data_IF_368455371375
#
_entry.id   IF_368455371375
#
_cell.length_a   1.000
_cell.length_b   1.000
_cell.length_c   1.000
_cell.angle_alpha   90.00
_cell.angle_beta   90.00
_cell.angle_gamma   90.00
#
_symmetry.space_group_name_H-M   'P 1'
#
loop_
_entity.id
_entity.type
_entity.pdbx_description
1 polymer ?
#
# COMPACT_ATOMS: atom_id res chain seq x y z
N UNK A 1 -4.08 -1.88 -1.81
CA UNK A 1 -4.04 -1.42 -3.51
C UNK A 1 -5.31 -1.33 -3.38
N UNK A 2 -5.70 0.14 -3.84
CA UNK A 2 -7.17 0.66 -4.71
C UNK A 2 -7.34 -0.97 -5.69
N UNK A 3 -8.56 -0.87 -6.17
CA UNK A 3 -9.18 -1.53 -7.42
C UNK A 3 -8.57 -1.29 -8.86
N UNK A 4 -8.24 0.02 -9.37
CA UNK A 4 -7.72 0.29 -10.67
C UNK A 4 -6.51 -0.36 -10.66
N UNK A 5 -5.38 -0.21 -9.18
CA UNK A 5 -4.38 -0.87 -9.35
C UNK A 5 -3.92 -2.56 -9.62
N UNK A 6 -4.67 -3.06 -8.80
CA UNK A 6 -5.41 -4.24 -9.23
C UNK A 6 -5.54 -4.94 -10.58
N UNK A 7 -6.16 -4.18 -11.10
CA UNK A 7 -6.79 -4.33 -12.81
C UNK A 7 -5.68 -3.88 -13.65
N UNK A 8 -4.79 -2.80 -13.04
CA UNK A 8 -3.29 -2.75 -14.25
C UNK A 8 -2.61 -4.00 -14.03
N UNK A 9 -2.45 -4.86 -13.03
CA UNK A 9 -1.18 -5.83 -12.30
C UNK A 9 -2.14 -6.72 -12.89
N UNK A 10 -3.15 -6.88 -12.66
CA UNK A 10 -3.96 -7.78 -13.71
C UNK A 10 -3.84 -7.94 -15.43
N UNK A 11 -4.25 -7.04 -15.75
CA UNK A 11 -3.91 -6.58 -17.17
C UNK A 11 -2.24 -7.17 -17.62
N UNK A 12 -1.32 -6.53 -17.26
CA UNK A 12 -0.33 -7.35 -17.29
C UNK A 12 -0.27 -8.64 -17.32
N UNK A 13 -0.35 -9.22 -16.17
CA UNK A 13 -0.27 -10.68 -15.82
C UNK A 13 -1.06 -11.18 -16.71
N UNK A 14 -2.30 -10.64 -17.38
CA UNK A 14 -3.03 -11.50 -18.70
C UNK A 14 -2.59 -11.02 -20.23
N UNK A 15 -1.44 -10.16 -20.16
CA UNK A 15 -0.53 -10.08 -21.44
C UNK A 15 0.16 -11.33 -21.06
N UNK A 16 0.55 -11.47 -20.46
CA UNK A 16 1.76 -12.79 -20.07
C UNK A 16 1.54 -14.05 -20.03
N UNK A 17 0.44 -14.28 -19.65
CA UNK A 17 -0.43 -15.36 -20.21
C UNK A 17 -0.79 -15.51 -21.51
N UNK A 18 -0.93 -14.28 -22.16
CA UNK A 18 -1.32 -14.56 -23.67
C UNK A 18 -0.31 -14.84 -24.36
N UNK A 19 0.99 -13.99 -24.32
CA UNK A 19 2.61 -14.47 -24.07
C UNK A 19 2.66 -15.74 -24.24
N UNK A 20 2.60 -16.14 -23.03
CA UNK A 20 3.26 -17.54 -22.43
C UNK A 20 2.45 -18.93 -23.70
N UNK A 21 0.42 -18.48 -23.84
CA UNK A 21 0.36 -19.34 -24.69
C UNK A 21 0.44 -19.62 -25.99
N UNK A 22 0.98 -18.00 -26.65
CA UNK A 22 1.14 -17.69 -28.18
C UNK A 22 2.79 -18.60 -28.01
N UNK A 23 3.55 -18.34 -27.47
CA UNK A 23 5.25 -18.51 -27.43
C UNK A 23 5.02 -20.48 -27.02
N UNK A 24 4.41 -20.50 -26.15
CA UNK A 24 4.32 -22.25 -26.42
C UNK A 24 3.69 -22.75 -27.08
N UNK A 25 2.19 -22.98 -27.30
CA UNK A 25 1.07 -23.51 -28.14
C UNK A 25 0.95 -22.90 -29.39
N UNK A 26 0.82 -22.06 -29.54
CA UNK A 26 0.54 -21.32 -30.85
C UNK A 26 1.85 -20.74 -32.01
N UNK A 27 3.27 -21.10 -31.38
CA UNK A 27 3.86 -20.76 -32.05
C UNK A 27 4.08 -20.69 -33.97
N UNK A 28 4.41 -21.60 -34.09
CA UNK A 28 4.32 -22.71 -35.58
C UNK A 28 2.98 -22.04 -36.05
N UNK A 29 2.27 -21.96 -35.77
CA UNK A 29 0.66 -21.42 -35.88
C UNK A 29 0.21 -20.19 -36.45
N UNK A 30 0.48 -18.97 -35.35
CA UNK A 30 0.47 -17.90 -35.56
C UNK A 30 1.55 -16.70 -35.53
N UNK A 31 3.06 -17.52 -34.97
CA UNK A 31 3.81 -16.55 -35.29
C UNK A 31 4.37 -16.18 -36.75
N UNK A 32 4.12 -17.02 -37.73
CA UNK A 32 4.03 -16.68 -39.30
C UNK A 32 3.76 -15.22 -39.52
N UNK A 33 2.55 -15.40 -38.92
CA UNK A 33 1.36 -13.80 -39.14
C UNK A 33 2.10 -12.97 -38.70
N UNK A 34 2.97 -13.07 -37.41
CA UNK A 34 3.11 -11.72 -36.65
C UNK A 34 4.53 -11.68 -36.81
N UNK A 35 5.55 -12.49 -37.32
CA UNK A 35 6.88 -12.14 -37.76
C UNK A 35 7.05 -12.56 -38.57
N UNK A 36 6.37 -11.52 -40.02
CA UNK A 36 6.15 -12.35 -41.63
C UNK A 36 7.43 -11.52 -42.26
N UNK A 37 8.59 -11.32 -41.49
CA UNK A 37 9.75 -11.24 -41.91
C UNK A 37 10.82 -12.30 -41.35
N UNK A 38 10.66 -12.83 -40.80
CA UNK A 38 11.28 -14.32 -40.00
C UNK A 38 11.25 -15.83 -41.12
N UNK A 39 12.36 -16.08 -41.11
CA UNK A 39 11.65 -17.51 -42.12
C UNK A 39 11.65 -18.56 -41.88
N UNK A 40 10.09 -18.55 -42.58
CA UNK A 40 9.38 -19.57 -41.95
C UNK A 40 9.71 -20.97 -41.63
N UNK A 41 10.66 -21.43 -42.23
CA UNK A 41 11.51 -23.03 -41.81
C UNK A 41 11.98 -23.14 -40.33
N UNK A 42 11.97 -21.64 -40.11
CA UNK A 42 12.30 -21.28 -38.42
C UNK A 42 11.20 -22.25 -37.15
N UNK A 43 10.34 -22.08 -37.87
CA UNK A 43 9.58 -21.97 -36.56
C UNK A 43 8.99 -23.11 -36.23
N UNK A 44 9.18 -24.30 -37.12
CA UNK A 44 9.20 -25.40 -36.37
C UNK A 44 10.74 -25.99 -35.83
N UNK A 45 11.80 -25.57 -36.16
CA UNK A 45 13.05 -25.79 -35.40
C UNK A 45 13.25 -25.14 -34.14
N UNK A 46 12.67 -23.81 -34.20
CA UNK A 46 12.50 -23.30 -32.87
C UNK A 46 11.14 -23.76 -32.16
N UNK A 47 10.60 -24.46 -32.33
CA UNK A 47 9.35 -24.68 -31.43
C UNK A 47 9.71 -25.08 -29.74
N UNK A 48 10.85 -25.94 -29.68
CA UNK A 48 11.44 -26.14 -28.12
C UNK A 48 11.67 -25.05 -27.33
N UNK A 49 12.60 -24.20 -27.81
CA UNK A 49 13.24 -23.02 -27.56
C UNK A 49 11.97 -22.05 -27.30
N UNK A 50 10.86 -21.42 -27.99
CA UNK A 50 9.92 -20.42 -27.93
C UNK A 50 8.57 -21.15 -26.66
N UNK A 51 8.71 -22.54 -26.29
CA UNK A 51 8.29 -22.88 -25.48
C UNK A 51 8.68 -22.61 -24.36
N UNK A 52 10.03 -22.92 -24.05
CA UNK A 52 10.74 -22.66 -23.19
C UNK A 52 10.53 -20.89 -22.55
N UNK A 53 10.98 -19.97 -23.83
CA UNK A 53 10.78 -18.71 -23.76
C UNK A 53 9.37 -18.58 -23.48
N UNK A 54 8.22 -18.98 -23.68
CA UNK A 54 6.92 -18.86 -23.37
C UNK A 54 6.88 -19.26 -21.50
N UNK A 55 7.84 -20.38 -20.80
CA UNK A 55 7.28 -20.65 -19.72
C UNK A 55 8.06 -19.54 -18.80
N UNK A 56 9.11 -18.89 -19.12
CA UNK A 56 9.48 -17.33 -18.48
C UNK A 56 7.89 -16.58 -18.18
N UNK A 57 7.32 -16.27 -19.55
CA UNK A 57 6.07 -15.71 -19.64
C UNK A 57 4.79 -15.81 -18.81
N UNK A 58 4.81 -17.38 -18.47
CA UNK A 58 4.09 -17.66 -17.46
C UNK A 58 4.53 -18.01 -15.63
N UNK A 59 5.67 -17.43 -15.41
CA UNK A 59 6.15 -17.44 -14.17
C UNK A 59 6.17 -15.93 -14.04
N UNK A 60 6.44 -15.09 -14.96
CA UNK A 60 6.38 -13.62 -15.03
C UNK A 60 4.44 -13.18 -14.23
N UNK A 61 3.96 -13.95 -15.43
CA UNK A 61 2.11 -13.81 -14.68
C UNK A 61 1.96 -14.61 -13.78
N UNK A 62 2.19 -15.67 -12.99
CA UNK A 62 2.25 -16.48 -11.78
C UNK A 62 2.66 -15.34 -10.58
N UNK A 63 4.00 -14.80 -11.06
CA UNK A 63 4.23 -13.91 -9.58
C UNK A 63 3.06 -12.64 -9.54
N UNK A 64 2.76 -12.28 -10.81
CA UNK A 64 1.63 -10.92 -10.51
C UNK A 64 0.27 -11.53 -10.28
N UNK A 65 0.15 -12.65 -10.34
CA UNK A 65 -1.65 -12.94 -9.73
C UNK A 65 -1.03 -13.38 -8.82
N UNK A 66 -0.08 -13.71 -8.26
CA UNK A 66 0.14 -14.28 -6.71
C UNK A 66 0.58 -12.76 -5.42
N UNK A 67 0.19 -11.83 -6.82
CA UNK A 67 0.18 -10.67 -5.73
C UNK A 67 -1.36 -10.01 -5.47
N UNK A 68 -2.07 -10.46 -5.39
CA UNK A 68 -4.03 -10.67 -5.51
C UNK A 68 -3.98 -11.42 -3.94
N UNK A 69 -3.37 -12.69 -3.93
CA UNK A 69 -2.96 -13.29 -2.80
C UNK A 69 -2.37 -12.90 -1.51
N UNK A 70 -1.54 -12.11 -1.59
CA UNK A 70 -0.82 -10.92 -0.55
C UNK A 70 -1.79 -10.38 0.14
N UNK A 71 -1.78 -10.57 1.81
CA UNK A 71 -2.67 -9.75 2.45
C UNK A 71 -2.09 -8.48 3.28
N UNK A 72 -0.77 -9.20 3.63
CA UNK A 72 0.20 -7.97 4.05
C UNK A 72 0.42 -7.17 2.93
N UNK A 73 0.48 -5.61 2.94
CA UNK A 73 0.20 -4.31 2.13
C UNK A 73 1.90 -4.05 1.76
N UNK A 74 2.65 -4.25 2.25
CA UNK A 74 3.79 -3.64 2.20
C UNK A 74 4.61 -5.24 0.85
N UNK A 75 4.40 -6.52 1.44
CA UNK A 75 4.67 -7.32 0.66
C UNK A 75 4.08 -7.57 -1.00
N UNK A 76 3.18 -7.17 -0.48
CA UNK A 76 1.75 -6.83 -2.09
C UNK A 76 2.68 -6.11 -2.99
N UNK A 77 3.25 -4.95 -2.48
CA UNK A 77 3.36 -3.51 -3.17
C UNK A 77 5.09 -4.33 -3.85
N UNK A 78 6.31 -4.99 -3.00
CA UNK A 78 7.20 -4.84 -3.08
C UNK A 78 7.29 -6.18 -4.24
N UNK A 79 6.21 -7.21 -4.25
CA UNK A 79 6.47 -8.22 -5.06
C UNK A 79 5.68 -7.72 -6.57
N UNK A 80 4.93 -7.25 -6.71
CA UNK A 80 4.16 -6.16 -7.59
C UNK A 80 5.14 -5.42 -8.52
N UNK A 81 5.99 -4.54 -7.69
CA UNK A 81 7.37 -3.91 -8.00
C UNK A 81 8.36 -4.91 -8.75
N UNK A 82 8.75 -5.96 -8.22
CA UNK A 82 9.79 -6.89 -9.16
C UNK A 82 9.59 -7.47 -10.08
N UNK A 83 8.12 -8.39 -9.77
CA UNK A 83 7.97 -8.94 -11.56
C UNK A 83 7.48 -7.54 -12.27
N UNK A 84 6.83 -6.32 -11.87
CA UNK A 84 6.80 -5.09 -12.94
C UNK A 84 7.92 -4.58 -13.82
N UNK A 85 8.61 -4.88 -12.38
CA UNK A 85 10.39 -4.54 -13.66
C UNK A 85 10.88 -5.55 -14.13
N UNK A 86 10.59 -6.61 -13.71
CA UNK A 86 11.31 -8.06 -14.61
C UNK A 86 10.79 -7.50 -16.16
N UNK A 87 8.96 -7.50 -15.81
CA UNK A 87 8.63 -7.25 -17.22
C UNK A 87 8.66 -6.35 -17.97
N UNK A 88 9.24 -4.68 -17.44
CA UNK A 88 10.38 -3.68 -17.89
C UNK A 88 11.32 -4.56 -18.59
N UNK A 89 12.54 -4.62 -18.15
CA UNK A 89 13.66 -5.09 -18.24
C UNK A 89 13.63 -6.61 -19.38
N UNK A 90 12.42 -7.29 -19.89
CA UNK A 90 12.37 -8.25 -20.48
C UNK A 90 11.91 -7.28 -21.80
N UNK A 91 11.21 -6.38 -21.36
CA UNK A 91 10.44 -5.63 -22.86
C UNK A 91 11.26 -4.70 -23.40
N UNK A 92 12.06 -3.79 -22.54
CA UNK A 92 13.59 -3.30 -23.05
C UNK A 92 14.35 -4.27 -24.41
N UNK A 93 14.92 -5.51 -23.51
CA UNK A 93 15.79 -6.42 -24.04
C UNK A 93 15.36 -6.73 -25.18
N UNK A 94 14.27 -6.98 -25.32
CA UNK A 94 13.02 -7.48 -26.18
C UNK A 94 12.81 -6.33 -27.80
N UNK A 95 12.74 -5.35 -27.53
CA UNK A 95 13.01 -3.80 -28.08
C UNK A 95 14.14 -4.24 -28.70
N UNK A 96 15.43 -4.06 -28.57
CA UNK A 96 16.93 -4.04 -28.77
C UNK A 96 16.88 -5.05 -29.83
N UNK A 97 16.21 -6.26 -29.41
CA UNK A 97 17.22 -7.63 -29.96
C UNK A 97 16.14 -8.49 -31.28
N UNK A 98 15.16 -7.67 -30.84
CA UNK A 98 14.06 -9.18 -31.66
C UNK A 98 12.89 -7.85 -32.25
N UNK A 99 12.57 -7.10 -31.52
CA UNK A 99 11.01 -5.97 -32.45
C UNK A 99 10.74 -4.84 -31.29
N UNK A 100 10.79 -3.75 -31.83
CA UNK A 100 10.49 -2.13 -31.04
C UNK A 100 8.70 -2.55 -30.78
N UNK A 101 8.04 -3.41 -31.52
CA UNK A 101 6.89 -3.76 -30.99
C UNK A 101 6.54 -4.05 -29.79
N UNK A 102 7.62 -5.02 -28.51
CA UNK A 102 7.40 -5.74 -27.69
C UNK A 102 7.91 -4.80 -26.81
N UNK A 103 8.47 -2.87 -27.23
CA UNK A 103 8.29 -2.69 -26.08
C UNK A 103 7.26 -2.06 -25.57
N UNK A 104 6.05 -1.61 -26.53
CA UNK A 104 4.57 -1.24 -27.12
C UNK A 104 3.83 -2.24 -26.12
N UNK A 105 3.79 -3.52 -26.50
CA UNK A 105 2.90 -4.16 -25.82
C UNK A 105 3.51 -4.50 -24.29
N UNK A 106 4.11 -4.63 -23.86
CA UNK A 106 5.23 -5.15 -22.79
C UNK A 106 5.63 -4.17 -22.11
N UNK A 107 6.74 -3.70 -21.98
CA UNK A 107 7.14 -2.41 -21.08
C UNK A 107 6.39 -1.38 -20.81
N UNK A 108 5.81 -0.70 -22.00
CA UNK A 108 4.66 0.44 -21.83
C UNK A 108 3.98 0.19 -20.38
N UNK A 109 2.73 -1.06 -20.86
CA UNK A 109 1.96 -1.01 -19.59
C UNK A 109 2.62 -1.38 -18.28
N UNK A 110 3.68 -2.06 -18.16
CA UNK A 110 4.19 -2.69 -16.97
C UNK A 110 4.76 -1.28 -16.24
N UNK A 111 5.60 -0.52 -16.82
CA UNK A 111 5.72 1.26 -16.74
C UNK A 111 5.14 1.88 -16.75
N UNK A 112 3.93 1.55 -16.72
CA UNK A 112 2.31 2.45 -16.68
C UNK A 112 2.03 2.56 -15.18
N UNK A 113 1.86 1.02 -15.03
CA UNK A 113 1.63 0.16 -13.76
C UNK A 113 2.48 0.52 -12.38
N UNK A 114 3.87 0.43 -12.89
CA UNK A 114 4.86 0.82 -11.97
C UNK A 114 4.54 2.76 -11.43
N UNK A 115 4.40 3.37 -12.19
CA UNK A 115 4.27 4.87 -11.65
C UNK A 115 2.59 4.96 -11.30
N UNK A 116 2.28 4.28 -11.29
CA UNK A 116 0.92 4.36 -10.97
C UNK A 116 0.80 3.99 -9.96
N UNK A 117 1.21 2.43 -9.25
CA UNK A 117 1.66 1.95 -7.48
C UNK A 117 2.61 3.17 -7.09
N UNK A 118 3.59 3.07 -7.84
CA UNK A 118 4.56 4.37 -6.95
C UNK A 118 3.48 5.65 -6.09
N UNK A 119 2.90 5.81 -7.67
CA UNK A 119 2.45 7.31 -6.95
C UNK A 119 1.05 6.76 -5.45
N UNK A 120 0.56 6.03 -5.85
CA UNK A 120 -0.19 5.39 -4.71
C UNK A 120 0.28 5.21 -3.70
N UNK A 121 1.43 4.62 -3.12
CA UNK A 121 2.44 4.45 -2.46
C UNK A 121 2.80 5.79 -2.01
N UNK A 122 3.25 6.84 -2.73
CA UNK A 122 4.00 7.90 -2.32
C UNK A 122 2.35 9.09 -1.37
N UNK A 123 1.59 8.79 -2.01
CA UNK A 123 0.41 9.78 -2.00
C UNK A 123 -0.12 8.76 -0.59
N UNK A 124 -0.29 8.18 -0.30
CA UNK A 124 -0.65 6.93 0.69
C UNK A 124 -0.18 7.25 2.22
N UNK A 125 1.57 7.48 1.90
CA UNK A 125 2.60 7.98 3.00
C UNK A 125 2.30 9.43 3.17
N UNK A 126 1.95 10.36 2.12
CA UNK A 126 1.52 11.55 2.41
C UNK A 126 0.65 11.74 2.35
N UNK A 127 -0.27 11.23 3.40
CA UNK A 127 -1.97 12.47 3.76
C UNK A 127 -1.49 13.84 3.69
N UNK A 128 -2.66 14.61 2.65
CA UNK A 128 -2.26 16.06 2.49
C UNK A 128 -2.20 16.71 4.55
N UNK A 129 -1.23 17.21 4.71
CA UNK A 129 -0.47 17.85 6.31
C UNK A 129 -2.34 18.88 6.18
N UNK A 130 -3.23 17.88 6.80
CA UNK A 130 -3.81 19.00 7.95
C UNK A 130 -3.22 19.86 8.64
N UNK A 131 -3.84 21.15 8.77
CA UNK A 131 -2.88 21.93 9.56
C UNK A 131 -2.95 21.79 11.15
N UNK A 132 -3.45 20.45 11.42
CA UNK A 132 -3.24 20.52 13.36
C UNK A 132 -2.20 19.34 13.25
N UNK A 133 -1.52 19.75 14.81
CA UNK A 133 -0.45 18.98 15.13
C UNK A 133 -1.26 17.36 15.39
N UNK A 134 -0.23 16.66 15.54
CA UNK A 134 -0.11 15.45 15.58
C UNK A 134 -0.35 15.24 17.57
N UNK A 135 -1.31 13.96 17.84
CA UNK A 135 -1.00 13.69 19.67
C UNK A 135 0.22 14.11 20.24
N UNK A 136 1.33 13.88 19.37
CA UNK A 136 2.58 13.91 19.98
C UNK A 136 2.68 15.76 20.54
N UNK A 137 2.38 16.26 19.33
CA UNK A 137 2.60 17.93 19.41
C UNK A 137 1.58 18.74 20.39
N UNK A 138 0.10 18.31 19.63
CA UNK A 138 -0.64 19.55 19.89
C UNK A 138 -0.58 19.63 21.83
N UNK A 139 -0.59 18.70 22.74
CA UNK A 139 0.08 19.44 23.81
C UNK A 139 -1.79 19.71 24.94
N UNK A 140 -1.33 20.45 25.81
CA UNK A 140 -2.38 21.13 26.53
C UNK A 140 -1.80 22.94 27.13
N UNK A 141 -2.45 23.82 26.44
CA UNK A 141 -1.41 25.15 26.88
C UNK A 141 0.09 25.39 26.95
N UNK A 142 0.55 24.56 25.76
CA UNK A 142 1.92 24.58 25.66
C UNK A 142 2.81 24.02 26.25
N UNK A 143 1.56 22.61 27.26
CA UNK A 143 2.60 21.81 28.09
C UNK A 143 2.53 19.99 26.76
N UNK A 144 3.10 19.52 26.92
CA UNK A 144 3.75 18.24 26.38
C UNK A 144 2.72 16.95 27.34
N UNK A 145 1.47 16.32 26.72
CA UNK A 145 0.43 15.32 27.80
C UNK A 145 1.09 14.16 27.26
N UNK A 146 1.38 13.99 26.05
CA UNK A 146 1.97 12.42 25.60
C UNK A 146 3.32 12.36 25.45
N UNK A 147 4.55 11.17 26.15
CA UNK A 147 5.16 11.03 25.58
C UNK A 147 5.69 10.13 24.73
N UNK A 148 6.67 9.77 23.96
CA UNK A 148 7.11 8.84 23.14
C UNK A 148 7.71 7.29 24.23
N UNK A 149 6.77 6.29 23.98
CA UNK A 149 7.72 4.46 24.65
C UNK A 149 8.26 4.34 23.47
N UNK A 150 7.87 3.92 22.79
CA UNK A 150 8.63 3.28 21.42
C UNK A 150 8.12 3.97 20.31
N UNK A 151 9.19 3.77 19.24
CA UNK A 151 8.94 4.06 18.27
C UNK A 151 9.78 3.15 17.02
N UNK A 152 9.29 2.87 15.88
CA UNK A 152 10.36 1.86 14.98
C UNK A 152 9.84 2.57 13.39
N UNK A 153 9.80 1.55 12.93
CA UNK A 153 9.27 1.96 11.18
C UNK A 153 7.53 1.36 10.93
N UNK A 154 7.23 0.90 11.76
CA UNK A 154 6.04 0.54 11.88
C UNK A 154 4.91 0.76 12.58
N UNK A 155 5.47 1.36 13.71
CA UNK A 155 4.56 1.63 15.15
C UNK A 155 5.08 2.22 15.79
N UNK A 156 3.91 3.57 16.09
CA UNK A 156 4.31 4.86 17.40
C UNK A 156 3.76 4.04 18.69
N UNK A 157 4.21 3.89 19.86
CA UNK A 157 3.76 3.90 21.04
C UNK A 157 3.52 5.08 22.30
N UNK A 158 2.60 6.18 21.99
CA UNK A 158 2.45 6.94 23.03
C UNK A 158 1.98 6.31 24.53
N UNK A 159 2.17 7.26 25.32
CA UNK A 159 1.74 7.39 26.58
C UNK A 159 1.28 8.77 26.90
N UNK A 160 -0.20 8.87 27.00
CA UNK A 160 -0.42 10.15 26.87
C UNK A 160 -1.38 10.28 28.85
N UNK A 161 -0.70 11.26 29.25
CA UNK A 161 -1.40 11.53 30.62
C UNK A 161 -2.19 12.80 30.96
N UNK A 162 -3.47 12.46 31.76
CA UNK A 162 -4.34 13.67 32.00
C UNK A 162 -4.69 14.09 33.04
N UNK A 163 -4.06 14.71 33.93
CA UNK A 163 -4.79 15.39 35.05
C UNK A 163 -6.21 15.80 34.89
N UNK A 164 -6.99 16.19 36.44
CA UNK A 164 -7.93 16.74 35.94
C UNK A 164 -7.58 17.89 35.51
N UNK A 165 -8.97 18.67 34.77
CA UNK A 165 -8.38 19.74 34.19
C UNK A 165 -7.46 19.97 33.15
N UNK A 166 -6.69 19.08 32.42
CA UNK A 166 -5.65 18.73 31.72
C UNK A 166 -6.90 18.15 30.63
N UNK A 167 -6.26 18.68 29.42
CA UNK A 167 -6.92 18.52 28.00
C UNK A 167 -5.82 17.94 27.10
N UNK A 168 -6.51 17.71 25.81
CA UNK A 168 -5.59 17.81 24.45
C UNK A 168 -6.02 19.24 23.56
N UNK A 169 -5.03 20.01 23.14
CA UNK A 169 -5.73 20.91 22.46
C UNK A 169 -6.38 20.07 20.80
N UNK A 170 -7.27 20.47 20.14
CA UNK A 170 -7.73 20.09 18.39
C UNK A 170 -6.21 19.97 17.73
N UNK A 171 -6.65 18.50 17.26
CA UNK A 171 -5.65 17.61 16.62
C UNK A 171 -6.33 16.71 16.06
N UNK A 172 -5.07 16.00 14.97
CA UNK A 172 -5.23 14.97 14.55
C UNK A 172 -4.90 13.50 14.88
N UNK A 173 -5.16 12.84 14.88
CA UNK A 173 -5.00 11.30 15.24
C UNK A 173 -5.05 11.05 13.85
N UNK A 174 -4.00 9.71 13.48
CA UNK A 174 -3.70 8.86 12.30
C UNK A 174 -4.92 7.75 12.55
N UNK A 175 -4.87 6.62 12.04
CA UNK A 175 -5.66 5.22 12.55
C UNK A 175 -5.55 4.87 13.92
N UNK A 176 -5.67 4.29 14.88
CA UNK A 176 -4.80 4.23 16.00
C UNK A 176 -6.30 3.27 17.21
N UNK A 177 -5.31 2.99 17.84
CA UNK A 177 -5.77 1.47 18.86
C UNK A 177 -5.40 2.60 20.48
N UNK A 178 -5.87 2.77 20.88
CA UNK A 178 -6.45 3.45 22.20
C UNK A 178 -6.53 2.30 23.62
N UNK A 179 -5.91 2.10 24.46
CA UNK A 179 -5.70 1.68 25.89
C UNK A 179 -6.09 2.73 26.75
N UNK A 180 -6.47 1.99 27.93
CA UNK A 180 -7.03 2.90 28.99
C UNK A 180 -6.65 2.13 30.29
N UNK A 181 -5.32 2.75 30.53
CA UNK A 181 -4.28 2.51 31.77
C UNK A 181 -5.31 3.14 32.96
N UNK A 182 -5.63 4.12 32.98
CA UNK A 182 -6.27 5.01 34.10
C UNK A 182 -7.71 5.81 33.59
N UNK A 183 -8.89 5.43 33.87
CA UNK A 183 -9.67 5.96 33.19
C UNK A 183 -10.49 7.48 33.98
N UNK A 184 -11.13 8.07 33.74
CA UNK A 184 -11.87 9.64 34.27
C UNK A 184 -13.31 9.59 32.94
N UNK A 185 -13.75 10.81 33.54
CA UNK A 185 -14.75 11.28 32.44
C UNK A 185 -13.70 12.57 31.74
N UNK A 186 -14.20 12.40 30.49
CA UNK A 186 -14.10 13.56 29.36
C UNK A 186 -14.88 14.06 28.36
N UNK A 187 -14.53 15.35 28.32
CA UNK A 187 -15.60 16.11 27.42
C UNK A 187 -14.69 15.57 26.23
N UNK A 188 -15.49 15.33 25.11
CA UNK A 188 -14.70 15.12 23.51
C UNK A 188 -15.85 15.97 22.52
N UNK A 189 -14.90 17.07 22.03
CA UNK A 189 -15.28 18.06 20.89
C UNK A 189 -15.02 17.60 19.51
N UNK A 190 -15.70 17.29 18.44
CA UNK A 190 -15.82 17.05 17.74
C UNK A 190 -16.65 17.78 16.65
N UNK A 191 -15.95 17.88 15.59
CA UNK A 191 -17.42 18.23 14.29
C UNK A 191 -18.78 18.11 14.94
N UNK A 192 -18.92 16.70 15.87
CA UNK A 192 -20.61 16.83 15.85
C UNK A 192 -21.10 17.67 17.29
N UNK A 193 -19.98 18.30 18.18
CA UNK A 193 -20.05 18.92 18.40
C UNK A 193 -19.92 18.61 20.10
N UNK A 194 -19.90 18.40 21.25
CA UNK A 194 -19.58 18.46 22.85
C UNK A 194 -20.23 17.00 23.41
N UNK A 195 -19.69 16.31 23.68
CA UNK A 195 -20.20 15.13 24.53
C UNK A 195 -19.19 14.98 25.83
N UNK A 196 -19.79 14.14 26.96
CA UNK A 196 -19.42 13.85 27.78
C UNK A 196 -19.20 12.22 28.14
N UNK A 197 -18.01 11.82 27.98
CA UNK A 197 -17.38 10.42 27.93
C UNK A 197 -17.41 9.79 29.19
N UNK A 198 -17.14 8.67 29.66
CA UNK A 198 -16.83 7.96 31.04
C UNK A 198 -15.80 7.50 30.06
N UNK A 199 -14.70 6.93 30.32
CA UNK A 199 -13.86 6.36 30.03
C UNK A 199 -12.88 5.14 30.89
N UNK A 200 -13.60 3.89 31.15
CA UNK A 200 -13.19 3.41 32.74
C UNK A 200 -11.92 2.68 32.28
N UNK A 201 -10.50 2.30 33.29
CA UNK A 201 -9.62 1.78 33.25
C UNK A 201 -9.81 0.38 32.45
N UNK A 202 -9.06 -0.09 32.01
CA UNK A 202 -9.18 -1.39 30.94
C UNK A 202 -9.98 -1.44 29.88
N UNK A 203 -10.79 0.03 29.35
CA UNK A 203 -11.26 0.06 28.13
C UNK A 203 -10.24 0.66 27.28
N UNK A 204 -10.69 -0.46 25.80
CA UNK A 204 -9.99 -0.27 24.52
C UNK A 204 -11.01 0.30 23.75
N UNK A 205 -10.48 0.87 22.36
CA UNK A 205 -10.72 2.06 21.43
C UNK A 205 -9.87 1.24 20.17
N UNK A 206 -10.62 1.35 18.69
CA UNK A 206 -10.13 1.55 17.74
C UNK A 206 -10.74 2.69 15.93
N UNK A 207 -10.35 3.30 16.15
CA UNK A 207 -10.74 3.91 15.26
C UNK A 207 -9.72 3.69 13.96
N UNK A 208 -10.27 3.26 12.68
CA UNK A 208 -9.92 2.59 11.21
C UNK A 208 -9.50 4.14 10.40
N UNK A 209 -10.41 5.34 10.56
CA UNK A 209 -10.03 6.60 10.07
C UNK A 209 -9.72 7.46 10.62
N UNK A 210 -9.11 8.45 10.21
CA UNK A 210 -8.20 10.04 10.69
C UNK A 210 -9.50 10.53 11.49
N UNK A 211 -9.54 10.99 12.61
CA UNK A 211 -10.20 11.94 12.99
C UNK A 211 -9.50 12.64 14.05
N UNK A 212 -10.42 14.13 14.12
CA UNK A 212 -9.91 15.42 14.55
C UNK A 212 -11.09 15.70 15.87
N UNK A 213 -10.30 16.14 16.92
CA UNK A 213 -11.29 16.15 17.91
C UNK A 213 -10.30 16.88 19.18
N UNK A 214 -10.73 18.05 19.80
CA UNK A 214 -10.53 18.18 21.19
C UNK A 214 -10.41 17.32 22.82
N UNK A 215 -9.57 17.49 23.20
CA UNK A 215 -10.15 16.31 24.69
C UNK A 215 -10.33 17.33 26.08
N UNK A 216 -10.97 17.30 26.86
CA UNK A 216 -10.61 18.01 28.64
C UNK A 216 -10.78 16.84 29.56
N UNK A 217 -9.98 16.39 30.40
CA UNK A 217 -10.17 15.51 31.30
C UNK A 217 -11.21 16.98 32.44
N UNK A 218 -12.43 15.98 32.81
CA UNK A 218 -13.13 16.97 33.43
C UNK A 218 -13.68 15.88 34.86
N UNK A 219 -13.06 15.06 35.04
CA UNK A 219 -13.44 13.96 35.90
C UNK A 219 -12.01 14.17 37.19
N UNK A 220 -12.45 13.63 38.34
CA UNK A 220 -11.93 13.78 39.18
C UNK A 220 -10.81 13.20 39.65
N UNK A 221 -9.92 12.39 38.45
CA UNK A 221 -9.05 11.28 38.34
C UNK A 221 -8.00 11.66 37.52
N UNK A 222 -6.63 11.36 37.90
CA UNK A 222 -6.02 11.48 36.51
C UNK A 222 -5.98 10.29 35.33
N UNK A 223 -6.50 10.35 34.26
CA UNK A 223 -6.80 9.63 33.29
C UNK A 223 -4.91 9.19 32.52
N UNK A 224 -5.06 8.03 32.13
CA UNK A 224 -3.49 8.01 31.54
C UNK A 224 -3.92 6.87 30.59
N UNK A 225 -4.02 7.09 29.09
CA UNK A 225 -3.85 5.85 28.13
C UNK A 225 -2.33 5.49 27.23
N UNK A 226 -2.70 4.47 26.75
CA UNK A 226 -1.63 3.81 25.72
C UNK A 226 -1.77 4.24 24.49
N UNK A 227 -1.61 4.95 23.08
CA UNK A 227 -1.87 5.44 22.10
C UNK A 227 -0.82 4.42 21.25
N UNK A 228 -1.43 3.70 20.59
CA UNK A 228 -0.90 2.87 19.10
C UNK A 228 -0.97 3.18 17.94
N UNK A 229 -0.10 3.70 17.08
CA UNK A 229 -0.28 4.46 16.07
C UNK A 229 0.71 3.72 14.46
N UNK A 230 0.23 3.86 13.98
CA UNK A 230 1.00 3.11 12.36
C UNK A 230 2.09 3.98 11.87
N UNK A 231 2.88 3.82 11.75
CA UNK A 231 4.02 4.84 10.79
C UNK A 231 4.33 4.53 9.56
#
# INVERSE_FOLDING_TARGET
>A
MPLYLEILIGFVAFLHLYFFYFETFAWTTRGPKIFRGFPKDLFEKTKAMMANQGLYNGFLAAGLIWTFFIENPIWKTNVSFFFLGCVVVAGIVGAWTVSKRIFFVQAVPAIITIVMVFLNSYLSENPKTTSLPDPLEAGWKGHAVCEVLQEDRTIRVLKCTFPPGVGHEKHEHAPHFGFTLKGSTFRITDEKGPREVNVPAGYDFYKSEPSVHEVLNIGDSTAVFLIIEPK
#
